data_IF_742348136775
#
_entry.id   IF_742348136775
#
_cell.length_a   1.000
_cell.length_b   1.000
_cell.length_c   1.000
_cell.angle_alpha   90.00
_cell.angle_beta   90.00
_cell.angle_gamma   90.00
#
_symmetry.space_group_name_H-M   'P 1'
#
loop_
_entity.id
_entity.type
_entity.pdbx_description
1 polymer ?
#
# COMPACT_ATOMS: atom_id res chain seq x y z
N UNK A 1 -13.98 -33.73 -10.41
CA UNK A 1 -14.35 -32.65 -10.51
C UNK A 1 -13.04 -32.11 -9.85
N UNK A 2 -12.07 -30.90 -10.96
CA UNK A 2 -11.02 -30.80 -10.61
C UNK A 2 -11.51 -29.49 -10.10
N UNK A 3 -11.25 -28.65 -8.29
CA UNK A 3 -11.74 -27.93 -8.36
C UNK A 3 -10.15 -26.99 -8.16
N UNK A 4 -11.30 -25.83 -9.06
CA UNK A 4 -10.12 -24.67 -8.74
C UNK A 4 -9.56 -24.26 -8.04
N UNK A 5 -8.29 -24.06 -8.05
CA UNK A 5 -7.17 -23.75 -7.22
C UNK A 5 -7.73 -22.25 -6.54
N UNK A 6 -7.62 -22.01 -5.01
CA UNK A 6 -8.62 -20.79 -4.66
C UNK A 6 -7.46 -19.86 -5.06
N UNK A 7 -7.84 -18.89 -5.24
CA UNK A 7 -6.97 -17.22 -5.76
C UNK A 7 -7.02 -16.61 -4.45
N UNK A 8 -5.91 -15.60 -4.19
CA UNK A 8 -6.23 -14.61 -3.45
C UNK A 8 -5.83 -13.31 -3.95
N UNK A 9 -6.41 -12.10 -3.52
CA UNK A 9 -5.69 -10.76 -3.52
C UNK A 9 -5.67 -9.92 -2.55
N UNK A 10 -4.27 -9.91 -2.29
CA UNK A 10 -3.38 -8.72 -0.99
C UNK A 10 -3.29 -7.41 -1.83
N UNK A 11 -3.99 -6.62 -1.25
CA UNK A 11 -4.28 -4.72 -1.00
C UNK A 11 -3.16 -4.37 -0.47
N UNK A 12 -1.99 -3.55 -1.15
CA UNK A 12 -1.58 -2.28 0.18
C UNK A 12 -2.58 -1.70 0.21
N UNK A 13 -2.21 -0.50 1.10
CA UNK A 13 -3.77 0.06 1.80
C UNK A 13 -3.26 1.49 1.16
N UNK A 14 -2.46 2.63 1.78
CA UNK A 14 -2.02 3.62 0.74
C UNK A 14 -1.80 3.91 -0.02
N UNK A 15 -2.49 4.28 -1.29
CA UNK A 15 -2.22 4.44 -2.98
C UNK A 15 -2.91 3.69 -3.52
N UNK A 16 -3.20 2.30 -2.59
CA UNK A 16 -4.08 1.45 -3.44
C UNK A 16 -5.38 0.99 -3.44
N UNK A 17 -5.72 1.35 -1.59
CA UNK A 17 -7.37 0.61 -1.03
C UNK A 17 -7.81 2.98 -0.67
N UNK A 18 -6.89 3.34 -0.35
CA UNK A 18 -7.36 4.55 0.24
C UNK A 18 -6.01 5.43 -0.60
N UNK A 19 -6.58 6.38 -0.98
CA UNK A 19 -5.81 7.74 -1.34
C UNK A 19 -5.09 9.11 -0.15
N UNK A 20 -4.41 8.65 0.59
CA UNK A 20 -3.47 9.38 1.55
C UNK A 20 -2.25 10.10 0.99
N UNK A 21 -2.15 9.46 -0.28
CA UNK A 21 -0.96 10.40 -0.91
C UNK A 21 -0.73 12.26 -1.04
N UNK A 22 -2.29 13.04 -1.20
CA UNK A 22 -2.33 13.86 -0.90
C UNK A 22 -1.88 14.81 0.41
N UNK A 23 -2.62 13.86 1.42
CA UNK A 23 -2.39 14.67 2.99
C UNK A 23 -0.62 14.13 3.13
N UNK A 24 -0.41 12.74 3.01
CA UNK A 24 1.16 13.25 3.13
C UNK A 24 1.85 13.99 2.38
N UNK A 25 1.86 14.30 0.81
CA UNK A 25 2.37 15.49 0.26
C UNK A 25 2.50 16.83 0.68
N UNK A 26 1.20 17.24 1.59
CA UNK A 26 0.87 18.66 2.16
C UNK A 26 1.48 18.72 3.28
N UNK A 27 2.00 17.70 4.10
CA UNK A 27 2.67 17.83 5.41
C UNK A 27 3.80 17.54 5.03
N UNK A 28 4.33 17.17 3.73
CA UNK A 28 5.74 17.04 3.57
C UNK A 28 6.21 18.69 3.37
N UNK A 29 5.19 19.35 2.72
CA UNK A 29 5.92 20.33 1.75
C UNK A 29 5.55 21.63 2.79
N UNK A 30 5.04 21.09 4.48
CA UNK A 30 5.38 21.99 5.56
C UNK A 30 6.62 22.18 6.24
N UNK A 31 6.66 20.34 6.32
CA UNK A 31 8.38 20.29 6.51
C UNK A 31 9.17 20.89 5.85
N UNK A 32 9.28 21.25 4.33
CA UNK A 32 10.10 21.43 3.36
C UNK A 32 10.16 23.21 3.15
N UNK A 33 8.97 23.69 3.88
CA UNK A 33 8.97 25.05 4.10
C UNK A 33 9.85 25.68 5.12
N UNK A 34 9.68 24.53 6.37
CA UNK A 34 10.03 25.15 7.38
C UNK A 34 11.56 24.58 7.56
N UNK A 35 12.17 23.63 6.88
CA UNK A 35 13.56 23.16 7.10
C UNK A 35 14.68 23.10 5.58
N UNK A 36 13.94 23.34 4.49
CA UNK A 36 14.76 23.19 3.52
C UNK A 36 13.68 24.12 2.63
N UNK A 37 13.52 25.17 2.40
CA UNK A 37 12.47 26.59 1.90
C UNK A 37 13.42 26.69 0.59
N UNK A 38 14.57 26.40 -0.20
CA UNK A 38 15.18 26.34 -0.99
C UNK A 38 14.89 24.73 -2.08
N UNK A 39 14.13 24.25 -1.83
CA UNK A 39 13.54 22.96 -2.32
C UNK A 39 11.80 23.20 -2.66
N UNK A 40 11.58 23.43 -3.66
CA UNK A 40 9.81 23.92 -3.99
C UNK A 40 8.92 22.45 -4.16
N UNK A 41 7.81 22.65 -3.74
CA UNK A 41 7.28 21.38 -3.75
C UNK A 41 7.71 19.76 -3.04
N UNK A 42 8.19 20.24 -1.71
CA UNK A 42 9.11 18.92 -1.07
C UNK A 42 8.81 18.22 -1.00
N UNK A 43 7.48 17.90 -0.74
CA UNK A 43 6.20 16.30 -0.92
C UNK A 43 6.52 15.63 -1.93
N UNK A 44 6.27 16.53 -3.16
CA UNK A 44 6.52 16.28 -4.10
C UNK A 44 8.00 15.56 -4.74
N UNK A 45 9.00 16.09 -4.31
CA UNK A 45 10.56 16.06 -4.51
C UNK A 45 10.75 14.73 -3.86
N UNK A 46 10.27 14.13 -2.66
CA UNK A 46 10.22 12.82 -1.66
C UNK A 46 9.50 11.73 -1.95
N UNK A 47 8.88 11.84 -3.46
CA UNK A 47 7.83 10.94 -3.18
C UNK A 47 8.33 9.59 -3.94
N UNK A 48 7.94 8.15 -3.21
CA UNK A 48 8.55 6.65 -3.46
C UNK A 48 9.75 7.00 -2.57
N UNK A 49 10.24 7.90 -1.54
CA UNK A 49 11.00 7.41 -0.69
C UNK A 49 10.65 6.74 0.55
N UNK A 50 11.37 6.04 1.43
CA UNK A 50 11.17 6.19 2.76
C UNK A 50 11.68 6.59 3.52
N UNK A 51 10.52 6.69 4.98
CA UNK A 51 10.94 7.63 5.81
C UNK A 51 12.57 7.97 6.23
N UNK A 52 13.06 6.15 5.93
CA UNK A 52 14.97 6.65 6.38
C UNK A 52 15.46 7.06 5.21
N UNK A 53 15.08 7.18 4.21
CA UNK A 53 15.43 7.71 3.23
C UNK A 53 15.56 9.31 2.98
N UNK A 54 14.42 9.40 3.49
CA UNK A 54 14.14 10.93 3.86
C UNK A 54 14.91 11.93 4.99
N UNK A 55 14.77 11.25 5.97
CA UNK A 55 15.73 11.71 7.04
C UNK A 55 17.11 11.57 6.77
N UNK A 56 17.70 10.32 6.25
CA UNK A 56 19.07 10.51 5.88
C UNK A 56 19.30 11.82 4.81
N UNK A 57 18.84 12.12 3.68
CA UNK A 57 18.92 12.81 3.16
C UNK A 57 19.01 14.32 3.38
N UNK A 58 17.76 14.54 4.20
CA UNK A 58 17.16 15.69 4.29
C UNK A 58 17.05 16.36 5.88
N UNK A 59 16.94 15.66 7.14
CA UNK A 59 16.52 15.97 8.42
C UNK A 59 18.07 14.95 9.32
N UNK A 60 19.41 15.66 9.16
CA UNK A 60 20.19 14.64 9.81
C UNK A 60 20.82 15.57 10.81
N UNK A 61 20.73 16.75 10.71
CA UNK A 61 20.20 18.05 12.10
C UNK A 61 19.51 18.74 12.09
N UNK A 62 19.23 19.04 13.29
CA UNK A 62 19.82 19.32 14.26
C UNK A 62 19.69 17.70 15.30
N UNK A 63 20.39 17.43 15.95
CA UNK A 63 19.46 16.07 16.86
C UNK A 63 18.45 16.09 17.70
N UNK A 64 17.99 15.14 17.71
CA UNK A 64 16.21 15.36 17.62
C UNK A 64 15.44 15.71 16.56
N UNK A 65 15.68 16.05 15.57
CA UNK A 65 14.60 16.80 14.95
C UNK A 65 13.84 15.35 14.10
N UNK A 66 14.74 14.33 13.65
CA UNK A 66 13.79 13.37 12.99
C UNK A 66 12.86 12.39 14.44
N UNK A 67 13.12 12.67 15.68
CA UNK A 67 12.11 12.00 16.64
C UNK A 67 11.18 12.80 16.35
N UNK A 68 10.86 14.72 16.64
CA UNK A 68 10.23 15.15 16.30
C UNK A 68 9.55 15.08 15.54
N UNK A 69 10.00 14.95 14.11
CA UNK A 69 9.09 14.73 12.48
C UNK A 69 8.39 13.61 12.68
N UNK A 70 8.71 12.49 13.33
CA UNK A 70 8.08 11.06 13.65
C UNK A 70 7.48 11.73 14.19
N UNK A 71 6.94 11.88 15.53
CA UNK A 71 6.04 12.48 16.38
C UNK A 71 5.28 13.23 15.89
N UNK A 72 5.08 14.04 14.99
CA UNK A 72 4.11 15.06 14.46
C UNK A 72 3.74 14.35 13.27
N UNK A 73 4.53 13.29 12.40
CA UNK A 73 3.96 12.71 11.15
C UNK A 73 2.86 11.21 12.30
N UNK A 74 3.22 10.94 13.43
CA UNK A 74 1.95 9.60 13.78
C UNK A 74 1.34 10.61 14.46
N UNK A 75 1.03 11.83 14.96
CA UNK A 75 -0.09 12.80 15.06
C UNK A 75 -1.39 13.07 13.90
N UNK A 76 -0.52 13.09 12.70
CA UNK A 76 -1.09 13.83 11.76
C UNK A 76 -1.78 12.50 11.16
N UNK A 77 -1.30 11.44 11.16
CA UNK A 77 -2.05 10.12 10.65
C UNK A 77 -3.00 9.79 11.61
N UNK A 78 -2.98 10.24 12.97
CA UNK A 78 -4.34 10.11 13.55
C UNK A 78 -5.53 10.80 13.29
N UNK A 79 -4.90 11.90 13.02
CA UNK A 79 -6.80 13.01 11.86
C UNK A 79 -6.30 13.07 10.45
N UNK A 80 -5.82 11.69 9.55
CA UNK A 80 -6.13 11.73 8.33
C UNK A 80 -7.47 11.39 7.64
N UNK A 81 -7.75 11.70 6.59
CA UNK A 81 -9.21 11.42 6.19
C UNK A 81 -8.81 10.04 5.16
N UNK A 82 -9.82 9.30 4.35
CA UNK A 82 -9.33 7.41 4.00
C UNK A 82 -10.07 7.61 2.50
N UNK A 83 -9.95 8.63 1.74
CA UNK A 83 -11.04 8.29 0.70
C UNK A 83 -10.59 7.15 -0.14
N UNK A 84 -11.54 6.37 -0.63
CA UNK A 84 -11.63 5.01 -1.63
C UNK A 84 -10.85 5.83 -2.80
N UNK A 85 -9.48 4.89 -3.32
CA UNK A 85 -9.37 4.88 -4.81
C UNK A 85 -10.81 4.42 -5.75
N UNK A 86 -10.85 4.85 -6.62
CA UNK A 86 -11.68 4.81 -7.41
C UNK A 86 -12.08 3.39 -7.77
N UNK A 87 -13.39 2.63 -7.64
CA UNK A 87 -13.21 1.27 -8.28
C UNK A 87 -13.23 0.38 -7.12
N UNK A 88 -12.33 0.62 -6.13
CA UNK A 88 -11.37 -0.58 -5.42
C UNK A 88 -13.01 -1.40 -4.43
N UNK A 89 -13.57 -0.82 -3.81
CA UNK A 89 -14.67 -1.06 -3.39
C UNK A 89 -15.70 -2.04 -3.91
N UNK A 90 -16.13 -1.51 -5.19
CA UNK A 90 -16.54 -2.39 -6.30
C UNK A 90 -16.30 -3.50 -6.67
N UNK A 91 -14.58 -3.42 -6.75
CA UNK A 91 -13.67 -4.55 -7.23
C UNK A 91 -13.53 -5.70 -6.35
N UNK A 92 -13.28 -5.34 -5.32
CA UNK A 92 -13.24 -5.95 -3.86
C UNK A 92 -14.48 -7.09 -4.03
N UNK A 93 -16.05 -6.16 -3.70
CA UNK A 93 -17.04 -7.07 -3.47
C UNK A 93 -17.43 -7.83 -4.88
N UNK A 94 -16.78 -7.45 -6.23
CA UNK A 94 -17.17 -8.72 -7.08
C UNK A 94 -15.55 -9.97 -7.02
N UNK A 95 -14.72 -9.59 -6.47
CA UNK A 95 -13.74 -10.53 -6.44
C UNK A 95 -14.47 -11.43 -5.25
N UNK A 96 -14.92 -11.18 -3.83
CA UNK A 96 -15.63 -12.04 -2.94
C UNK A 96 -17.00 -12.98 -3.88
N UNK A 97 -17.93 -12.14 -4.44
CA UNK A 97 -18.62 -12.91 -5.39
C UNK A 97 -17.97 -14.04 -6.20
N UNK A 98 -16.81 -13.90 -6.55
CA UNK A 98 -16.47 -14.84 -7.07
C UNK A 98 -15.81 -15.91 -6.51
N UNK A 99 -15.64 -15.63 -5.10
CA UNK A 99 -15.06 -16.41 -3.66
C UNK A 99 -13.12 -16.27 -4.18
N UNK A 100 -12.74 -15.24 -4.22
CA UNK A 100 -11.27 -14.70 -4.46
C UNK A 100 -11.06 -14.38 -2.68
N UNK A 101 -10.08 -14.87 -1.80
CA UNK A 101 -9.85 -14.61 -0.81
C UNK A 101 -9.16 -13.34 -0.98
N UNK A 102 -9.23 -12.29 0.21
CA UNK A 102 -8.86 -11.00 0.24
C UNK A 102 -7.90 -10.59 1.48
N UNK A 103 -7.17 -10.14 1.23
CA UNK A 103 -6.63 -9.23 2.88
C UNK A 103 -5.79 -7.89 2.38
N UNK A 104 -5.91 -7.06 3.55
CA UNK A 104 -5.14 -5.83 3.37
C UNK A 104 -3.71 -5.85 3.89
N UNK A 105 -2.88 -5.98 3.12
CA UNK A 105 -1.00 -5.96 3.82
C UNK A 105 -0.15 -4.59 3.58
N UNK A 106 -0.75 -4.02 4.84
CA UNK A 106 -0.19 -2.40 5.21
C UNK A 106 1.50 -2.47 5.58
N UNK A 107 1.73 -1.46 5.72
CA UNK A 107 3.18 -1.12 6.00
C UNK A 107 2.57 0.25 7.46
N UNK A 108 1.21 0.29 7.87
CA UNK A 108 0.60 1.25 8.30
C UNK A 108 0.65 0.33 9.57
N UNK A 109 0.86 0.77 10.93
CA UNK A 109 0.67 0.41 12.51
C UNK A 109 -1.11 0.50 12.32
N UNK A 110 -1.09 -0.66 13.41
CA UNK A 110 -2.84 -0.42 14.32
C UNK A 110 -3.43 0.52 14.55
N UNK A 111 -2.34 1.74 15.07
CA UNK A 111 -2.82 2.85 15.60
C UNK A 111 -3.14 3.91 14.03
N UNK A 112 -2.78 3.77 13.54
CA UNK A 112 -3.20 4.47 11.63
C UNK A 112 -4.52 2.99 11.64
N UNK A 113 -4.35 1.84 11.62
CA UNK A 113 -6.00 1.58 11.24
C UNK A 113 -6.68 1.59 11.88
N UNK A 114 -6.51 1.69 13.00
CA UNK A 114 -7.54 2.33 13.63
C UNK A 114 -8.54 3.64 13.75
N UNK A 115 -7.54 4.97 13.38
CA UNK A 115 -7.92 5.59 12.86
C UNK A 115 -9.40 5.10 11.54
N UNK A 116 -8.39 4.67 10.55
CA UNK A 116 -9.55 4.25 9.19
C UNK A 116 -10.19 3.34 9.48
N UNK A 117 -10.23 2.54 10.79
CA UNK A 117 -11.72 1.76 10.68
C UNK A 117 -13.08 2.56 11.59
N UNK A 118 -12.40 4.09 11.81
CA UNK A 118 -13.47 4.55 13.01
C UNK A 118 -14.90 5.62 11.35
N UNK A 119 -13.66 5.67 10.56
CA UNK A 119 -13.88 6.43 9.08
C UNK A 119 -14.99 5.43 8.20
N UNK A 120 -14.02 4.18 8.23
CA UNK A 120 -15.05 3.11 6.96
C UNK A 120 -14.73 1.80 7.89
N UNK A 121 -15.73 1.71 8.91
CA UNK A 121 -15.92 0.35 9.72
C UNK A 121 -16.12 -1.34 8.99
N UNK A 122 -16.53 -0.44 7.40
CA UNK A 122 -16.70 -2.08 6.76
C UNK A 122 -15.64 -2.40 6.76
N UNK A 123 -14.32 -1.79 6.38
CA UNK A 123 -12.58 -1.98 5.54
C UNK A 123 -12.74 -3.48 6.82
N UNK A 124 -13.01 -3.23 8.01
CA UNK A 124 -13.36 -5.13 8.84
C UNK A 124 -13.28 -6.26 8.00
N UNK A 125 -14.71 -6.27 7.28
CA UNK A 125 -15.65 -7.29 6.44
C UNK A 125 -15.40 -7.23 4.92
N UNK A 126 -14.57 -6.64 4.72
CA UNK A 126 -14.79 -6.25 3.08
C UNK A 126 -13.44 -7.36 2.61
N UNK A 127 -12.80 -7.62 3.73
CA UNK A 127 -11.25 -8.67 3.47
C UNK A 127 -11.68 -9.51 4.44
N UNK A 128 -10.78 -10.84 4.20
CA UNK A 128 -10.49 -12.07 5.34
C UNK A 128 -9.57 -11.21 6.22
N UNK A 129 -8.79 -10.97 5.89
CA UNK A 129 -8.44 -10.40 6.83
C UNK A 129 -7.15 -9.17 6.66
N UNK A 130 -6.46 -8.68 7.42
CA UNK A 130 -5.46 -7.13 7.60
C UNK A 130 -4.36 -7.54 8.65
N UNK A 131 -3.12 -7.29 7.59
CA UNK A 131 -1.98 -7.55 8.11
C UNK A 131 -0.98 -6.09 8.46
N UNK A 132 -1.01 -5.99 9.16
CA UNK A 132 -0.60 -4.83 9.95
C UNK A 132 1.12 -4.36 9.57
N UNK A 133 1.38 -3.88 10.33
CA UNK A 133 3.15 -3.63 10.06
C UNK A 133 3.85 -4.30 11.65
N UNK A 134 3.13 -4.05 12.64
CA UNK A 134 2.67 -4.47 13.89
C UNK A 134 2.59 -6.54 14.08
N UNK A 135 2.40 -6.51 12.94
CA UNK A 135 2.24 -8.04 12.36
C UNK A 135 3.93 -8.98 11.71
N UNK A 136 4.05 -7.83 11.19
CA UNK A 136 5.70 -8.84 10.88
C UNK A 136 7.19 -8.30 11.54
N UNK A 137 8.14 -9.06 11.64
CA UNK A 137 9.19 -8.36 11.54
C UNK A 137 10.33 -7.45 11.03
N UNK A 138 9.69 -7.82 9.56
CA UNK A 138 10.54 -7.04 8.38
C UNK A 138 9.33 -6.64 7.66
N UNK A 139 9.54 -5.05 7.35
CA UNK A 139 9.11 -3.99 6.38
C UNK A 139 9.44 -4.27 4.95
N UNK A 140 8.60 -4.28 4.17
CA UNK A 140 8.63 -4.10 2.91
C UNK A 140 9.85 -3.07 2.64
N UNK A 141 11.07 -3.56 1.87
CA UNK A 141 11.23 -4.27 0.30
C UNK A 141 11.34 -6.01 0.93
N UNK A 142 11.36 -6.46 2.42
CA UNK A 142 10.77 -7.90 2.86
C UNK A 142 9.33 -8.27 2.28
N UNK A 143 9.13 -9.65 2.10
CA UNK A 143 8.42 -10.72 1.66
C UNK A 143 7.60 -11.08 2.95
N UNK A 144 7.55 -10.75 4.00
CA UNK A 144 7.15 -11.37 4.91
C UNK A 144 6.27 -10.83 4.72
N UNK A 145 5.68 -9.57 4.71
CA UNK A 145 4.06 -9.10 4.90
C UNK A 145 3.40 -9.84 3.81
N UNK A 146 3.27 -10.26 2.91
CA UNK A 146 2.80 -10.74 1.97
C UNK A 146 2.56 -12.22 2.26
N UNK A 147 3.44 -13.35 2.14
CA UNK A 147 4.09 -14.36 2.54
C UNK A 147 2.82 -14.67 3.84
N UNK A 148 2.90 -14.06 4.66
CA UNK A 148 1.99 -13.83 6.31
C UNK A 148 0.68 -13.73 5.54
N UNK A 149 0.55 -13.02 4.62
CA UNK A 149 -0.81 -12.95 3.94
C UNK A 149 -1.63 -14.21 3.06
N UNK A 150 -0.98 -14.53 2.89
CA UNK A 150 -0.85 -15.97 1.75
C UNK A 150 -1.12 -17.26 2.67
N UNK A 151 -0.67 -17.02 3.76
CA UNK A 151 -0.69 -18.24 4.73
C UNK A 151 -2.01 -17.73 5.55
N UNK A 152 -2.27 -16.73 5.98
CA UNK A 152 -3.27 -16.76 6.75
C UNK A 152 -4.64 -17.21 6.00
N UNK A 153 -4.23 -16.91 4.80
CA UNK A 153 -5.88 -16.81 4.06
C UNK A 153 -5.73 -18.66 3.00
N UNK A 154 -4.75 -19.21 3.90
CA UNK A 154 -4.86 -20.58 2.84
C UNK A 154 -4.13 -20.94 1.37
N UNK A 155 -3.99 -19.75 1.10
CA UNK A 155 -3.94 -19.83 -0.64
C UNK A 155 -1.98 -19.68 -1.02
N UNK A 156 -1.81 -20.64 -1.49
CA UNK A 156 -0.32 -20.75 -2.49
C UNK A 156 -0.21 -19.28 -3.16
N UNK A 157 1.29 -19.06 -3.00
CA UNK A 157 1.56 -17.86 -3.18
C UNK A 157 1.40 -17.78 -5.14
N UNK A 158 1.71 -18.94 -5.76
CA UNK A 158 1.57 -18.42 -6.95
C UNK A 158 -0.09 -18.31 -7.41
N UNK A 159 -0.84 -18.62 -6.67
CA UNK A 159 -2.24 -18.13 -6.75
C UNK A 159 -2.30 -16.80 -5.87
N UNK A 160 -1.65 -16.19 -5.51
CA UNK A 160 -1.83 -14.18 -4.81
C UNK A 160 -1.49 -14.08 -6.18
N UNK A 161 -2.41 -12.77 -6.36
CA UNK A 161 -1.94 -11.13 -7.00
C UNK A 161 -1.50 -10.02 -5.70
N UNK A 162 -0.33 -9.72 -5.49
CA UNK A 162 -0.25 -8.20 -4.74
C UNK A 162 -0.81 -7.07 -5.96
N UNK A 163 -1.57 -6.28 -5.32
CA UNK A 163 -1.99 -4.66 -5.55
C UNK A 163 -1.03 -3.79 -4.82
N UNK A 164 -0.28 -2.86 -5.60
CA UNK A 164 0.98 -2.56 -5.17
C UNK A 164 1.27 -1.07 -5.89
N UNK A 165 1.68 0.20 -5.45
CA UNK A 165 1.74 1.39 -5.98
C UNK A 165 3.05 2.18 -5.62
N UNK A 166 3.85 1.66 -4.87
CA UNK A 166 5.34 1.25 -4.23
C UNK A 166 6.49 0.71 -4.45
N UNK A 167 7.77 1.51 -4.81
CA UNK A 167 8.81 0.42 -5.05
C UNK A 167 9.35 -0.03 -4.55
N UNK A 168 8.82 -0.24 -2.73
CA UNK A 168 9.29 -1.30 -2.10
C UNK A 168 8.31 -2.25 -1.55
N UNK A 169 7.13 -2.03 -2.04
CA UNK A 169 5.55 -2.87 -1.82
C UNK A 169 6.18 -3.73 -2.78
N UNK A 170 6.14 -3.47 -4.40
CA UNK A 170 6.23 -4.30 -5.58
C UNK A 170 7.39 -5.48 -5.60
N UNK A 171 9.04 -4.50 -5.05
CA UNK A 171 9.99 -5.50 -4.99
C UNK A 171 9.46 -6.53 -3.45
N UNK A 172 8.61 -6.40 -2.55
CA UNK A 172 8.38 -7.16 -1.71
C UNK A 172 7.18 -8.47 -2.27
N UNK A 173 6.10 -7.70 -3.13
CA UNK A 173 5.52 -8.89 -3.59
C UNK A 173 6.20 -9.74 -4.68
N UNK A 174 7.42 -8.92 -5.45
CA UNK A 174 8.09 -9.91 -5.86
C UNK A 174 9.10 -11.01 -5.50
N UNK A 175 9.84 -10.53 -4.72
CA UNK A 175 10.17 -11.58 -3.84
C UNK A 175 9.67 -12.23 -2.93
N UNK A 176 8.34 -12.32 -2.50
CA UNK A 176 7.61 -13.10 -2.11
C UNK A 176 6.98 -14.10 -3.42
N UNK A 177 7.56 -13.95 -4.58
CA UNK A 177 7.10 -14.88 -5.89
C UNK A 177 5.86 -14.71 -6.55
N UNK A 178 4.70 -13.45 -6.23
CA UNK A 178 3.70 -13.48 -6.46
C UNK A 178 3.62 -12.12 -7.94
N UNK A 179 2.79 -12.76 -8.43
CA UNK A 179 2.29 -11.73 -9.70
C UNK A 179 1.98 -10.61 -8.92
N UNK A 180 2.51 -9.17 -9.56
CA UNK A 180 2.35 -7.41 -8.88
C UNK A 180 1.19 -7.09 -10.08
N UNK A 181 0.06 -6.50 -9.56
CA UNK A 181 -0.30 -5.38 -10.18
C UNK A 181 0.06 -4.19 -9.95
N UNK A 182 0.67 -3.24 -10.82
CA UNK A 182 0.93 -2.02 -9.88
C UNK A 182 0.23 -1.07 -10.00
N UNK A 183 -0.47 -0.13 -8.90
CA UNK A 183 -1.22 0.99 -8.72
C UNK A 183 -0.66 2.26 -9.46
N UNK A 184 -0.91 2.98 -10.48
CA UNK A 184 -0.16 4.59 -10.79
C UNK A 184 -0.61 5.79 -10.06
N UNK A 185 -0.92 5.15 -9.04
CA UNK A 185 -1.48 7.00 -7.65
C UNK A 185 -0.38 7.31 -7.14
N UNK A 186 1.19 6.73 -6.73
CA UNK A 186 1.80 7.15 -6.10
C UNK A 186 2.88 7.30 -7.49
N UNK A 187 3.34 6.62 -8.05
CA UNK A 187 4.48 6.64 -8.70
C UNK A 187 3.95 6.44 -10.00
N UNK A 188 4.80 7.09 -11.18
CA UNK A 188 3.90 6.99 -12.74
C UNK A 188 3.82 5.70 -13.04
N UNK A 189 2.99 5.40 -14.39
CA UNK A 189 2.86 3.80 -14.61
C UNK A 189 3.97 3.05 -15.40
N UNK A 190 5.13 4.27 -16.29
CA UNK A 190 6.44 3.93 -17.13
C UNK A 190 7.20 3.93 -15.79
N UNK A 191 7.50 4.15 -14.68
CA UNK A 191 8.44 3.94 -13.60
C UNK A 191 8.01 2.77 -12.81
N UNK A 192 6.63 2.15 -12.91
CA UNK A 192 7.02 0.88 -12.04
C UNK A 192 6.68 -0.14 -12.90
N UNK A 193 6.19 -0.13 -14.62
CA UNK A 193 5.64 -0.84 -14.96
C UNK A 193 6.96 -2.13 -15.74
N UNK A 194 8.17 -2.20 -15.56
CA UNK A 194 9.02 -3.02 -15.86
C UNK A 194 8.90 -4.25 -14.64
N UNK A 195 8.59 -4.15 -13.64
CA UNK A 195 8.26 -4.40 -12.06
C UNK A 195 6.67 -4.92 -11.73
N UNK A 196 6.23 -4.54 -12.33
CA UNK A 196 4.83 -5.32 -12.26
C UNK A 196 3.82 -6.59 -13.56
N UNK A 197 3.45 -6.77 -13.43
CA UNK A 197 3.45 -8.05 -14.61
C UNK A 197 1.88 -7.35 -15.26
N UNK A 198 1.30 -6.06 -14.94
CA UNK A 198 0.24 -5.01 -15.32
C UNK A 198 0.33 -3.92 -14.28
N UNK A 199 0.12 -2.63 -15.36
CA UNK A 199 -0.39 -1.55 -14.24
C UNK A 199 -1.37 -0.61 -14.42
N UNK A 200 -2.10 -0.07 -13.57
CA UNK A 200 -3.36 0.45 -13.34
C UNK A 200 -3.53 1.87 -13.06
N UNK A 201 -4.46 2.38 -13.27
CA UNK A 201 -4.28 3.59 -12.79
C UNK A 201 -5.38 3.81 -12.09
N UNK A 202 -6.16 3.03 -11.56
CA UNK A 202 -7.26 3.12 -10.57
C UNK A 202 -8.05 1.82 -10.55
N UNK A 203 -9.03 0.96 -10.36
CA UNK A 203 -10.01 -0.30 -10.12
C UNK A 203 -11.19 0.05 -11.16
N UNK A 204 -11.68 1.51 -11.86
CA UNK A 204 -13.10 1.55 -12.55
C UNK A 204 -13.22 0.57 -13.71
N UNK A 205 -12.41 0.19 -14.36
CA UNK A 205 -12.18 -0.48 -15.47
C UNK A 205 -11.76 -1.76 -14.84
N UNK A 206 -11.70 -2.15 -14.12
CA UNK A 206 -10.64 -3.13 -13.93
C UNK A 206 -11.73 -4.72 -13.21
N UNK A 207 -11.08 -5.58 -13.73
CA UNK A 207 -12.66 -6.84 -13.48
C UNK A 207 -12.10 -8.11 -13.08
N UNK A 208 -12.40 -8.62 -12.29
CA UNK A 208 -12.09 -10.14 -12.00
C UNK A 208 -11.62 -10.86 -12.97
N UNK A 209 -11.97 -10.97 -14.14
CA UNK A 209 -11.32 -12.09 -15.75
C UNK A 209 -10.24 -11.28 -15.88
N UNK A 210 -9.96 -9.36 -15.70
CA UNK A 210 -8.43 -8.99 -15.81
C UNK A 210 -7.72 -9.74 -15.04
N UNK A 211 -7.71 -9.74 -14.22
CA UNK A 211 -6.66 -9.78 -12.73
C UNK A 211 -6.51 -11.43 -12.92
N UNK A 212 -7.78 -12.35 -13.48
CA UNK A 212 -7.24 -13.31 -13.00
C UNK A 212 -6.14 -14.01 -14.39
N UNK A 213 -5.99 -13.32 -15.94
CA UNK A 213 -5.66 -13.39 -17.00
C UNK A 213 -4.09 -13.27 -16.40
N UNK A 214 -3.33 -12.11 -15.25
CA UNK A 214 -2.40 -12.10 -15.12
C UNK A 214 -1.65 -13.04 -14.14
N UNK A 215 -2.84 -14.43 -13.98
CA UNK A 215 -1.93 -15.68 -13.15
C UNK A 215 -1.57 -16.78 -14.14
N UNK A 216 -1.93 -16.50 -15.43
CA UNK A 216 -1.83 -17.52 -16.30
C UNK A 216 -0.73 -17.03 -17.24
#
# INVERSE_FOLDING_TARGET
>A
MNKEKPIAALFDFDGVVVDTEPQYTLFWDEKGKKYHPEIPNFGHHIKGQTLIQIYKQFFREPEGLQDEITRQLLDYELTMHFEYIDGVVDFMKELREKGVKLAIVTSSNDAKMANAYREHPELKTMVDFIVTADRVTHSKPHPECFLLGAEILGVEKDNCIVFEDSFHGIEAGNRAGMKVIGLATTNSAEAIAAKCALVIPDFTDFTFEKMKGVLQ
#
